data_IF_093188126382
#
_entry.id   IF_093188126382
#
_cell.length_a   1.000
_cell.length_b   1.000
_cell.length_c   1.000
_cell.angle_alpha   90.00
_cell.angle_beta   90.00
_cell.angle_gamma   90.00
#
_symmetry.space_group_name_H-M   'P 1'
#
loop_
_entity.id
_entity.type
_entity.pdbx_description
1 polymer ?
#
# COMPACT_ATOMS: atom_id res chain seq x y z
N UNK A 1 -16.39 -4.33 27.72
CA UNK A 1 -16.59 -3.88 26.22
C UNK A 1 -15.21 -2.89 25.78
N UNK A 2 -14.03 -3.65 25.55
CA UNK A 2 -12.50 -3.53 25.24
C UNK A 2 -12.27 -3.91 23.62
N UNK A 3 -13.00 -3.78 22.65
CA UNK A 3 -12.45 -3.87 21.88
C UNK A 3 -11.87 -2.52 21.09
N UNK A 4 -11.03 -1.81 21.31
CA UNK A 4 -10.32 -0.34 21.13
C UNK A 4 -9.51 -0.87 20.17
N UNK A 5 -9.27 -0.80 19.01
CA UNK A 5 -8.16 -1.25 18.30
C UNK A 5 -6.72 -0.20 19.00
N UNK A 6 -6.12 -1.08 19.80
CA UNK A 6 -4.65 0.11 20.35
C UNK A 6 -3.96 0.20 18.85
N UNK A 7 -4.04 0.69 17.95
CA UNK A 7 -2.97 1.46 16.76
C UNK A 7 -1.62 1.45 17.58
N UNK A 8 -0.57 1.19 17.50
CA UNK A 8 0.94 1.86 18.30
C UNK A 8 0.72 3.48 18.25
N UNK A 9 0.84 3.82 19.12
CA UNK A 9 0.87 5.58 18.87
C UNK A 9 1.85 6.01 17.94
N UNK A 10 2.91 5.31 17.56
CA UNK A 10 3.50 5.85 16.18
C UNK A 10 2.95 5.79 14.74
N UNK A 11 1.91 4.85 14.57
CA UNK A 11 0.90 4.64 13.42
C UNK A 11 0.06 5.62 13.16
N UNK A 12 -0.15 6.01 14.58
CA UNK A 12 -1.86 7.28 14.68
C UNK A 12 -0.74 8.38 13.95
N UNK A 13 0.55 8.75 14.67
CA UNK A 13 1.44 9.88 13.98
C UNK A 13 1.65 9.80 12.63
N UNK A 14 1.65 8.51 12.24
CA UNK A 14 2.50 8.61 10.71
C UNK A 14 0.95 8.65 9.87
N UNK A 15 -0.17 8.19 10.19
CA UNK A 15 -1.43 8.36 9.82
C UNK A 15 -1.88 10.11 9.39
N UNK A 16 -2.50 10.60 11.07
CA UNK A 16 -2.37 11.98 11.39
C UNK A 16 -1.56 12.67 10.29
N UNK A 17 0.05 12.42 10.58
CA UNK A 17 0.95 13.26 9.67
C UNK A 17 0.88 13.56 7.52
N UNK A 18 0.11 12.16 7.56
CA UNK A 18 -0.40 12.27 6.10
C UNK A 18 -1.99 12.91 6.07
N UNK A 19 -2.61 13.06 6.88
CA UNK A 19 -3.84 13.20 6.67
C UNK A 19 -4.14 14.83 6.06
N UNK A 20 -4.56 15.45 5.43
CA UNK A 20 -5.17 16.93 4.50
C UNK A 20 -5.43 17.52 6.03
N UNK A 21 -5.78 19.05 6.30
CA UNK A 21 -5.53 19.97 7.76
C UNK A 21 -7.07 19.60 7.83
N UNK A 22 -8.07 19.33 6.70
CA UNK A 22 -9.39 19.45 6.88
C UNK A 22 -9.61 18.09 7.71
N UNK A 23 -8.97 17.44 7.14
CA UNK A 23 -9.35 15.97 8.10
C UNK A 23 -8.87 15.84 9.50
N UNK A 24 -7.89 15.95 9.67
CA UNK A 24 -6.95 16.46 10.71
C UNK A 24 -7.86 17.23 11.35
N UNK A 25 -8.36 18.19 11.75
CA UNK A 25 -9.24 18.92 12.40
C UNK A 25 -10.46 17.84 12.74
N UNK A 26 -10.95 17.47 11.91
CA UNK A 26 -12.33 16.70 12.49
C UNK A 26 -11.61 15.64 13.43
N UNK A 27 -10.71 14.92 13.10
CA UNK A 27 -9.84 14.10 14.51
C UNK A 27 -9.41 14.61 15.70
N UNK A 28 -9.43 15.65 16.24
CA UNK A 28 -9.34 16.64 17.14
C UNK A 28 -10.83 16.37 18.03
N UNK A 29 -12.05 15.88 17.31
CA UNK A 29 -13.31 15.54 18.27
C UNK A 29 -13.23 14.08 18.55
N UNK A 30 -12.40 13.36 18.05
CA UNK A 30 -12.90 11.54 17.73
C UNK A 30 -12.50 10.95 19.33
N UNK A 31 -11.27 11.59 20.19
CA UNK A 31 -11.00 11.63 22.08
C UNK A 31 -9.99 12.48 22.45
N UNK A 32 -10.13 12.87 23.73
CA UNK A 32 -8.83 13.56 23.82
C UNK A 32 -7.47 12.96 23.67
N UNK A 33 -7.28 12.03 23.31
CA UNK A 33 -5.22 11.53 23.19
C UNK A 33 -5.30 11.71 21.94
N UNK A 34 -6.03 11.84 20.58
CA UNK A 34 -6.39 12.21 19.47
C UNK A 34 -5.98 14.05 19.61
N UNK A 35 -6.96 14.81 20.36
CA UNK A 35 -6.53 15.64 21.06
C UNK A 35 -5.37 16.79 20.94
N UNK A 36 -4.97 15.97 22.10
CA UNK A 36 -4.10 16.23 22.68
C UNK A 36 -2.84 16.05 21.64
N UNK A 37 -2.50 14.90 20.98
CA UNK A 37 -1.65 14.45 19.93
C UNK A 37 -1.51 15.73 19.13
N UNK A 38 -2.53 16.16 18.31
CA UNK A 38 -2.86 17.11 16.81
C UNK A 38 -2.10 18.23 17.42
N UNK A 39 -2.56 18.97 18.91
CA UNK A 39 -2.11 19.94 19.38
C UNK A 39 -0.78 20.00 20.49
N UNK A 40 0.25 19.08 19.99
CA UNK A 40 1.19 19.25 19.94
C UNK A 40 2.63 19.68 19.61
N UNK A 41 3.06 20.58 19.96
CA UNK A 41 4.20 21.32 19.13
C UNK A 41 5.06 20.49 18.27
N UNK A 42 5.54 19.38 18.84
CA UNK A 42 6.21 18.17 18.09
C UNK A 42 5.05 17.56 16.76
N UNK A 43 4.28 17.36 17.39
CA UNK A 43 3.69 16.81 15.98
C UNK A 43 2.95 17.80 14.94
N UNK A 44 2.52 19.15 15.07
CA UNK A 44 2.34 20.54 14.32
C UNK A 44 3.59 20.31 13.72
N UNK A 45 5.00 20.89 14.02
CA UNK A 45 6.33 20.60 13.40
C UNK A 45 6.93 19.53 12.67
N UNK A 46 6.19 18.20 12.40
CA UNK A 46 6.30 17.60 11.60
C UNK A 46 5.99 17.31 10.78
N UNK A 47 4.01 17.77 11.01
CA UNK A 47 2.86 17.96 10.27
C UNK A 47 3.67 18.98 9.13
N UNK A 48 3.98 20.35 9.36
CA UNK A 48 4.09 21.44 8.68
C UNK A 48 5.52 21.21 7.77
N UNK A 49 6.68 20.18 8.33
CA UNK A 49 7.46 19.55 7.77
C UNK A 49 7.55 19.11 6.81
N UNK A 50 6.19 18.01 6.81
CA UNK A 50 5.84 17.16 5.72
C UNK A 50 4.75 17.68 4.84
N UNK A 51 4.37 18.85 5.09
CA UNK A 51 2.99 19.43 4.86
C UNK A 51 3.22 20.60 3.71
N UNK A 52 4.59 21.16 3.86
CA UNK A 52 4.96 22.47 3.12
C UNK A 52 5.36 21.62 1.53
N UNK A 53 5.65 20.38 1.23
CA UNK A 53 5.78 19.97 0.39
C UNK A 53 4.88 19.27 -0.91
N UNK A 54 3.42 19.35 -0.23
CA UNK A 54 2.60 18.47 -1.52
C UNK A 54 1.31 19.39 -1.28
N UNK A 55 1.08 19.34 -2.87
CA UNK A 55 -0.43 20.18 -3.26
C UNK A 55 -1.65 19.38 -2.04
N UNK A 56 -2.71 20.20 -2.14
CA UNK A 56 -4.04 19.97 -0.95
C UNK A 56 -5.32 18.34 -1.47
N UNK A 57 -4.58 17.99 -2.34
CA UNK A 57 -5.35 16.82 -3.19
C UNK A 57 -4.78 15.69 -3.59
N UNK A 58 -3.78 15.56 -3.04
CA UNK A 58 -3.22 14.02 -3.58
C UNK A 58 -3.71 13.34 -2.25
N UNK A 59 -4.17 12.65 -2.48
CA UNK A 59 -4.68 10.78 -2.39
C UNK A 59 -2.97 10.61 -1.18
N UNK A 60 -3.02 9.82 -0.30
CA UNK A 60 -1.41 10.21 -0.19
C UNK A 60 -0.87 8.66 -0.43
N UNK A 61 0.68 8.81 -0.71
CA UNK A 61 0.88 7.44 -1.04
C UNK A 61 0.94 6.69 0.54
N UNK A 62 0.55 5.87 0.75
CA UNK A 62 0.21 4.91 1.79
C UNK A 62 1.58 4.22 1.72
N UNK A 63 2.41 3.96 2.37
CA UNK A 63 3.75 2.71 2.98
C UNK A 63 2.84 1.66 2.84
N UNK A 64 3.28 0.51 2.67
CA UNK A 64 2.74 -0.60 2.34
C UNK A 64 2.21 -0.90 3.51
N UNK A 65 2.60 -0.61 5.02
CA UNK A 65 2.58 -1.73 5.95
C UNK A 65 0.68 -1.10 6.91
N UNK A 66 0.16 0.12 5.75
CA UNK A 66 -0.86 0.94 6.34
C UNK A 66 -1.45 1.07 5.11
N UNK A 67 -1.10 0.69 3.97
CA UNK A 67 -1.85 0.88 2.60
C UNK A 67 -3.12 0.19 3.19
N UNK A 68 -4.35 0.74 2.54
CA UNK A 68 -5.35 0.06 2.80
C UNK A 68 -5.67 -1.20 1.31
N UNK A 69 -4.87 -0.93 0.56
CA UNK A 69 -4.55 -2.28 -0.69
C UNK A 69 -3.52 -1.76 -0.66
N UNK A 70 -2.66 -3.37 -0.69
CA UNK A 70 -1.00 -3.39 -0.40
C UNK A 70 -0.57 -3.60 -1.42
N UNK A 71 -1.33 -4.47 -2.21
CA UNK A 71 -1.25 -4.77 -3.98
C UNK A 71 -2.40 -4.99 -4.56
N UNK A 72 -2.40 -5.04 -6.18
CA UNK A 72 -3.02 -5.00 -7.07
C UNK A 72 -2.94 -5.87 -8.24
N UNK A 73 -3.20 -7.08 -8.17
CA UNK A 73 -2.57 -8.12 -9.38
C UNK A 73 -3.78 -7.90 -10.65
N UNK A 74 -2.65 -7.55 -11.53
CA UNK A 74 -3.02 -7.21 -13.49
C UNK A 74 -2.99 -7.94 -14.16
N UNK A 75 -4.08 -8.38 -14.38
CA UNK A 75 -4.27 -9.61 -16.05
C UNK A 75 -3.41 -8.92 -17.27
N UNK A 76 -2.56 -9.13 -18.03
CA UNK A 76 -2.23 -8.92 -19.32
C UNK A 76 -3.45 -8.79 -20.44
N UNK A 77 -4.35 -9.59 -19.93
CA UNK A 77 -5.42 -10.64 -21.03
C UNK A 77 -6.43 -11.19 -19.80
N UNK A 78 -7.94 -10.96 -20.33
CA UNK A 78 -8.84 -11.69 -19.47
C UNK A 78 -8.48 -13.00 -19.43
N UNK A 79 -8.24 -13.88 -19.98
CA UNK A 79 -7.63 -15.16 -20.09
C UNK A 79 -6.65 -15.58 -18.79
N UNK A 80 -6.59 -14.48 -18.39
CA UNK A 80 -5.41 -14.78 -16.70
C UNK A 80 -6.15 -14.33 -15.78
N UNK A 81 -7.12 -13.88 -15.61
CA UNK A 81 -8.18 -13.61 -14.59
C UNK A 81 -8.42 -14.62 -13.36
N UNK A 82 -8.83 -15.88 -14.08
CA UNK A 82 -9.17 -16.84 -13.11
C UNK A 82 -7.83 -17.16 -12.06
N UNK A 83 -6.61 -17.38 -12.54
CA UNK A 83 -5.28 -17.36 -12.03
C UNK A 83 -4.89 -15.54 -10.83
N UNK A 84 -4.78 -14.34 -11.92
CA UNK A 84 -5.34 -13.52 -10.43
C UNK A 84 -6.01 -13.67 -9.79
N UNK A 85 -7.37 -14.09 -9.59
CA UNK A 85 -8.44 -14.00 -8.37
C UNK A 85 -7.68 -15.23 -7.35
N UNK A 86 -7.30 -16.57 -8.25
CA UNK A 86 -6.55 -17.74 -7.27
C UNK A 86 -5.24 -16.95 -6.13
N UNK A 87 -4.19 -15.79 -6.76
CA UNK A 87 -2.94 -15.18 -6.22
C UNK A 87 -3.76 -14.54 -5.22
N UNK A 88 -4.74 -13.83 -5.35
CA UNK A 88 -5.45 -12.82 -4.70
C UNK A 88 -5.98 -13.21 -3.09
N UNK A 89 -6.63 -14.52 -3.81
CA UNK A 89 -6.97 -15.19 -2.53
C UNK A 89 -6.08 -15.74 -1.79
N UNK A 90 -4.64 -16.42 -1.95
CA UNK A 90 -3.34 -16.88 -1.28
C UNK A 90 -2.95 -15.76 -0.62
N UNK A 91 -3.04 -14.08 -1.06
CA UNK A 91 -2.38 -13.39 -0.34
C UNK A 91 -3.39 -12.61 0.47
N UNK A 92 -4.54 -13.19 0.62
CA UNK A 92 -5.65 -12.53 1.51
C UNK A 92 -5.66 -13.51 2.89
N UNK A 93 -5.22 -14.95 2.08
CA UNK A 93 -5.16 -15.51 3.65
C UNK A 93 -4.15 -15.49 4.38
N UNK A 94 -3.18 -14.96 3.32
CA UNK A 94 -1.52 -14.52 3.96
C UNK A 94 -1.73 -13.27 4.66
N UNK A 95 -3.27 -12.78 5.06
CA UNK A 95 -2.89 -11.34 5.72
C UNK A 95 -2.71 -10.14 4.68
N UNK A 96 -2.39 -10.26 3.48
CA UNK A 96 -2.21 -9.25 2.64
C UNK A 96 -3.62 -9.03 1.99
N UNK A 97 -3.83 -7.83 1.86
CA UNK A 97 -4.71 -6.88 1.37
C UNK A 97 -4.54 -6.60 -0.06
N UNK A 98 -4.90 -7.69 -0.89
CA UNK A 98 -4.92 -7.62 -2.48
C UNK A 98 -5.97 -7.82 -3.04
N UNK A 99 -5.90 -7.10 -4.29
CA UNK A 99 -7.19 -6.42 -5.24
C UNK A 99 -6.92 -6.97 -6.73
N UNK A 100 -7.52 -7.67 -7.39
CA UNK A 100 -7.45 -7.53 -8.68
C UNK A 100 -8.59 -6.68 -9.51
N UNK A 101 -7.56 -6.06 -10.80
CA UNK A 101 -8.38 -4.97 -11.74
C UNK A 101 -8.29 -5.43 -12.98
N UNK A 102 -8.97 -5.56 -13.60
CA UNK A 102 -9.40 -5.92 -14.86
C UNK A 102 -10.30 -5.58 -15.82
N UNK A 103 -10.34 -5.83 -17.37
CA UNK A 103 -11.49 -5.26 -18.08
C UNK A 103 -11.06 -3.95 -19.06
N UNK A 104 -9.77 -3.37 -18.52
CA UNK A 104 -9.30 -2.77 -19.56
C UNK A 104 -7.53 -3.08 -20.10
N UNK A 105 -7.04 -2.58 -21.11
CA UNK A 105 -5.54 -2.58 -21.43
C UNK A 105 -4.41 -2.69 -20.27
N UNK A 106 -3.41 -3.31 -20.06
CA UNK A 106 -2.55 -3.35 -18.87
C UNK A 106 -2.10 -2.39 -18.70
N UNK A 107 -1.66 -1.32 -19.62
CA UNK A 107 -1.11 -0.09 -19.55
C UNK A 107 -2.24 0.94 -18.32
N UNK A 108 -3.03 0.47 -18.80
CA UNK A 108 -4.12 1.85 -18.69
C UNK A 108 -4.38 1.60 -16.72
N UNK A 109 -4.49 0.17 -16.76
CA UNK A 109 -4.61 -0.76 -15.69
C UNK A 109 -3.20 -0.40 -14.84
N UNK A 110 -2.04 -0.44 -15.17
CA UNK A 110 -1.18 -0.14 -14.35
C UNK A 110 -1.00 1.96 -13.86
N UNK A 111 -1.64 2.17 -15.03
CA UNK A 111 -1.53 4.07 -14.97
C UNK A 111 -2.77 3.88 -13.80
N UNK A 112 -3.97 3.44 -13.70
CA UNK A 112 -4.89 3.34 -12.66
C UNK A 112 -4.50 2.86 -11.66
N UNK A 113 -3.93 2.11 -11.26
CA UNK A 113 -3.12 1.99 -9.92
C UNK A 113 -2.00 3.00 -9.58
N UNK A 114 -1.50 3.45 -10.32
CA UNK A 114 -0.16 4.14 -10.24
C UNK A 114 -0.86 5.29 -9.68
N UNK A 115 -2.27 5.73 -10.11
CA UNK A 115 -2.93 7.41 -10.01
C UNK A 115 -3.55 6.95 -8.33
N UNK A 116 -3.79 5.94 -8.10
CA UNK A 116 -4.21 5.01 -6.99
C UNK A 116 -3.14 5.08 -5.91
N UNK A 117 -2.34 5.39 -6.26
CA UNK A 117 -1.35 5.04 -5.32
C UNK A 117 -1.38 3.42 -4.37
N UNK A 118 -1.51 3.11 -5.08
CA UNK A 118 -0.82 1.29 -4.79
C UNK A 118 0.31 0.81 -4.41
N UNK A 119 0.97 0.38 -3.60
CA UNK A 119 2.28 0.08 -3.19
C UNK A 119 3.14 -1.11 -4.16
N UNK A 120 2.27 -1.71 -4.15
CA UNK A 120 2.92 -2.97 -5.31
C UNK A 120 1.68 -3.08 -6.28
N UNK A 121 2.18 -3.10 -7.80
CA UNK A 121 1.45 -4.16 -8.73
C UNK A 121 1.95 -5.08 -9.09
N UNK A 122 1.42 -6.31 -9.07
CA UNK A 122 1.81 -7.95 -9.56
C UNK A 122 1.04 -7.90 -10.70
N UNK A 123 2.06 -8.12 -11.77
CA UNK A 123 1.21 -8.10 -12.88
C UNK A 123 1.52 -9.81 -14.03
N UNK A 124 0.07 -10.62 -14.17
CA UNK A 124 0.34 -11.85 -14.76
C UNK A 124 -0.10 -11.76 -15.80
N UNK A 125 0.96 -12.33 -16.61
CA UNK A 125 0.67 -12.66 -18.61
C UNK A 125 0.67 -14.60 -18.68
N UNK A 126 0.41 -15.13 -19.31
CA UNK A 126 0.75 -16.27 -19.28
C UNK A 126 1.82 -17.25 -19.17
N UNK A 127 3.22 -16.73 -19.23
CA UNK A 127 4.10 -17.06 -18.35
C UNK A 127 4.28 -17.33 -16.93
N UNK A 128 3.51 -16.35 -16.08
CA UNK A 128 3.28 -16.25 -14.73
C UNK A 128 2.53 -17.17 -14.32
N UNK A 129 0.96 -17.22 -15.27
CA UNK A 129 0.32 -18.42 -14.88
C UNK A 129 1.04 -20.13 -14.99
N UNK A 130 1.97 -19.87 -16.02
CA UNK A 130 2.57 -21.40 -16.36
C UNK A 130 3.85 -21.50 -14.84
N UNK A 131 3.87 -20.67 -14.30
CA UNK A 131 5.13 -20.51 -13.44
C UNK A 131 4.79 -20.34 -11.84
N UNK A 132 3.59 -20.38 -11.64
CA UNK A 132 3.11 -20.10 -10.50
C UNK A 132 3.83 -18.81 -9.91
N UNK A 133 4.09 -17.36 -11.17
CA UNK A 133 4.87 -16.54 -10.43
C UNK A 133 3.89 -15.07 -10.70
N UNK A 134 4.50 -14.46 -10.36
CA UNK A 134 3.91 -12.94 -10.90
C UNK A 134 5.32 -12.21 -10.81
N UNK A 135 4.81 -10.71 -12.00
CA UNK A 135 6.07 -9.77 -12.24
C UNK A 135 5.77 -8.38 -11.43
N UNK A 136 6.33 -8.47 -10.75
CA UNK A 136 6.19 -7.04 -9.16
C UNK A 136 6.98 -6.05 -9.67
N UNK A 137 6.00 -4.92 -9.82
CA UNK A 137 5.88 -3.52 -9.82
C UNK A 137 6.32 -2.69 -8.04
N UNK A 138 7.27 -1.65 -8.14
CA UNK A 138 6.89 -1.41 -6.97
C UNK A 138 6.81 0.24 -7.05
N UNK A 139 5.73 1.00 -6.61
CA UNK A 139 5.53 2.52 -6.66
C UNK A 139 6.82 3.22 -6.46
N UNK A 140 7.23 2.97 -5.16
CA UNK A 140 8.65 3.25 -5.07
C UNK A 140 9.86 2.74 -5.83
N UNK A 141 10.77 3.61 -5.26
CA UNK A 141 12.06 3.19 -6.56
C UNK A 141 11.78 3.70 -7.82
N UNK A 142 10.86 4.95 -8.23
CA UNK A 142 10.32 5.95 -9.32
C UNK A 142 9.90 4.53 -10.02
N UNK A 143 8.99 3.97 -9.92
CA UNK A 143 8.22 2.68 -10.60
C UNK A 143 9.28 1.53 -11.13
N UNK A 144 9.87 1.19 -10.60
CA UNK A 144 10.93 0.13 -10.41
C UNK A 144 10.27 -1.42 -10.51
N UNK A 145 10.95 -2.19 -11.51
CA UNK A 145 10.29 -3.43 -11.90
C UNK A 145 11.42 -4.57 -10.72
N UNK A 146 10.70 -5.02 -9.82
CA UNK A 146 11.05 -5.64 -9.22
C UNK A 146 11.68 -7.47 -9.57
N UNK A 147 11.29 -7.19 -11.04
CA UNK A 147 11.57 -8.83 -11.54
C UNK A 147 10.04 -9.72 -11.59
N UNK A 148 10.82 -10.70 -12.31
CA UNK A 148 9.32 -11.77 -11.63
C UNK A 148 9.60 -12.79 -10.61
N UNK A 149 8.69 -13.33 -9.84
CA UNK A 149 9.44 -14.20 -8.38
C UNK A 149 7.80 -14.56 -8.24
N UNK A 150 8.07 -16.03 -8.05
CA UNK A 150 7.06 -17.15 -6.70
C UNK A 150 6.13 -15.99 -6.36
N UNK A 151 4.56 -16.88 -5.96
CA UNK A 151 3.59 -16.16 -5.31
C UNK A 151 4.09 -16.36 -4.05
N UNK A 152 4.54 -17.54 -3.24
CA UNK A 152 5.14 -17.67 -1.91
C UNK A 152 5.94 -16.78 -1.75
N UNK A 153 7.34 -16.68 -2.69
CA UNK A 153 8.33 -15.89 -2.10
C UNK A 153 7.49 -14.44 -2.30
N UNK A 154 7.18 -13.36 -3.11
CA UNK A 154 6.21 -12.65 -3.06
C UNK A 154 5.47 -12.63 -2.16
N UNK A 155 4.45 -13.43 -1.23
CA UNK A 155 4.06 -13.13 -0.26
C UNK A 155 4.74 -13.03 1.12
N UNK A 156 6.08 -13.98 1.14
CA UNK A 156 6.95 -14.17 2.06
C UNK A 156 7.67 -12.25 2.46
N UNK A 157 7.87 -11.84 0.95
CA UNK A 157 8.77 -10.27 1.06
C UNK A 157 7.54 -9.26 1.32
N UNK A 158 6.59 -9.56 0.98
CA UNK A 158 5.45 -8.49 1.54
C UNK A 158 5.46 -8.56 2.93
N UNK A 159 5.51 -9.66 3.80
CA UNK A 159 4.91 -9.79 5.26
C UNK A 159 6.72 -9.71 5.64
N UNK A 160 7.28 -9.49 5.55
CA UNK A 160 8.85 -9.05 6.37
C UNK A 160 8.79 -7.73 5.87
N UNK A 161 8.31 -6.76 4.89
CA UNK A 161 8.97 -5.16 4.89
C UNK A 161 7.53 -5.06 5.27
N UNK A 162 6.02 -5.68 5.67
CA UNK A 162 5.24 -4.84 6.59
C UNK A 162 6.17 -4.58 8.13
N UNK A 163 6.55 -6.27 8.33
CA UNK A 163 7.07 -6.23 9.75
C UNK A 163 8.14 -5.51 9.81
N UNK A 164 9.07 -5.28 8.81
CA UNK A 164 10.39 -3.96 9.14
C UNK A 164 9.84 -2.85 9.08
N UNK A 165 8.36 -2.61 8.72
CA UNK A 165 8.27 -1.58 7.86
C UNK A 165 8.96 -0.45 7.28
N UNK A 166 8.99 -1.14 5.88
CA UNK A 166 9.69 -0.76 5.47
C UNK A 166 8.83 -0.66 3.40
N UNK A 167 9.69 -0.44 2.70
CA UNK A 167 9.29 -0.80 1.28
C UNK A 167 9.46 -2.10 0.63
N UNK A 168 8.99 -2.44 -0.41
CA UNK A 168 9.21 -3.92 -0.56
C UNK A 168 10.47 -3.78 -2.05
N UNK A 169 10.55 -2.62 -2.28
CA UNK A 169 12.25 -2.39 -2.91
C UNK A 169 13.05 -2.03 -2.30
N UNK A 170 12.75 -1.63 -0.91
CA UNK A 170 14.03 -1.18 0.21
C UNK A 170 14.74 -2.40 0.36
N UNK A 171 13.88 -3.16 0.72
CA UNK A 171 13.86 -4.50 1.47
C UNK A 171 14.42 -5.74 0.37
N UNK A 172 14.29 -5.26 -0.85
CA UNK A 172 14.86 -6.32 -2.04
C UNK A 172 16.59 -5.93 -2.83
N UNK A 173 16.91 -5.06 -2.11
CA UNK A 173 17.79 -4.15 -2.95
C UNK A 173 18.96 -4.20 -1.60
N UNK A 174 18.61 -4.49 0.36
CA UNK A 174 19.50 -4.82 0.82
C UNK A 174 20.34 -5.89 0.97
#
# INVERSE_FOLDING_TARGET
>A
MSDSFDLPQELVVEILVRLPIQDLVKFTAVCKSWNSLIKNPTFISIYFGKTVSLPEHCARDFPLWISPIQARILPVTDTQLDFCNEVTRRLKASGIQAEVCHGKHLAILIRDAWKQKIPLMAVVGPKEVETDSVTVRSRFGYGAQLGTMKIDEFSYNIKQAIKERTSLYELLML
#
